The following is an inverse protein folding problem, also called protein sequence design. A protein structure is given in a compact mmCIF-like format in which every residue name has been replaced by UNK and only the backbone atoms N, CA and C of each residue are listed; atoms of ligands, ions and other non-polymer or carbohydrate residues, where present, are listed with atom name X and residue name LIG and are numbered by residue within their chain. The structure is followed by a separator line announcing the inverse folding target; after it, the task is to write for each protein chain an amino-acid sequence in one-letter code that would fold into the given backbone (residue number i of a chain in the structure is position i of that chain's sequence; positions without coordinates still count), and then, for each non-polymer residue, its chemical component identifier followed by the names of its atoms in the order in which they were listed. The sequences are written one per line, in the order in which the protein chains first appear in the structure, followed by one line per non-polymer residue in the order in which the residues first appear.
data_IF_575593185929
#
_entry.id   IF_575593185929
#
_cell.length_a   1.000
_cell.length_b   1.000
_cell.length_c   1.000
_cell.angle_alpha   90.00
_cell.angle_beta   90.00
_cell.angle_gamma   90.00
#
_symmetry.space_group_name_H-M   'P 1'
#
loop_
_entity.id
_entity.type
_entity.pdbx_description
1 polymer ?
#
# COMPACT_ATOMS: atom_id res chain seq x y z
N UNK A 1 28.23 -2.60 -8.58
CA UNK A 1 28.21 -1.55 -7.48
C UNK A 1 27.13 -0.81 -7.40
N UNK A 2 26.34 -0.24 -8.08
CA UNK A 2 25.17 0.62 -7.85
C UNK A 2 23.78 0.00 -7.62
N UNK A 3 23.77 -1.07 -8.75
CA UNK A 3 22.91 -2.35 -8.60
C UNK A 3 22.73 -2.87 -7.34
N UNK A 4 24.30 -3.58 -6.68
CA UNK A 4 23.88 -3.66 -5.85
C UNK A 4 23.69 -3.02 -4.70
N UNK A 5 23.88 -1.94 -4.35
CA UNK A 5 23.65 -1.01 -3.50
C UNK A 5 21.65 -0.79 -3.05
N UNK A 6 21.18 -0.60 -4.91
CA UNK A 6 20.06 -0.40 -4.80
C UNK A 6 19.20 -1.87 -4.29
N UNK A 7 19.52 -2.88 -4.41
CA UNK A 7 18.79 -4.27 -4.45
C UNK A 7 18.92 -4.79 -2.69
N UNK A 8 20.19 -3.98 -2.37
CA UNK A 8 20.20 -4.57 -0.78
C UNK A 8 19.06 -3.28 -0.24
N UNK A 9 19.14 -1.60 -0.35
CA UNK A 9 18.23 -0.76 -0.06
C UNK A 9 16.51 -1.46 -0.13
N UNK A 10 16.37 -1.89 -1.67
CA UNK A 10 14.84 -2.45 -1.76
C UNK A 10 14.67 -3.83 -0.69
N UNK A 11 15.34 -4.21 -0.68
CA UNK A 11 15.52 -5.37 0.42
C UNK A 11 15.17 -5.02 1.67
N UNK A 12 15.61 -4.25 2.04
CA UNK A 12 15.55 -3.36 3.82
C UNK A 12 14.22 -2.56 4.00
N UNK A 13 13.51 -2.33 3.09
CA UNK A 13 12.49 -1.36 2.95
C UNK A 13 11.40 -1.53 4.13
N UNK A 14 11.24 -2.81 4.60
CA UNK A 14 11.23 -3.08 6.02
C UNK A 14 11.36 -2.45 7.24
N UNK A 15 12.91 -2.29 7.37
CA UNK A 15 13.83 -1.75 8.15
C UNK A 15 13.64 0.16 7.86
N UNK A 16 13.20 0.58 6.35
CA UNK A 16 13.73 2.13 6.17
C UNK A 16 11.64 2.11 7.08
N UNK A 17 10.86 1.87 6.47
CA UNK A 17 9.58 2.03 6.98
C UNK A 17 9.65 1.96 8.32
N UNK A 18 10.09 1.03 8.85
CA UNK A 18 9.99 1.06 10.68
C UNK A 18 10.44 2.32 11.26
N UNK A 19 11.87 2.60 11.15
CA UNK A 19 12.66 3.77 11.53
C UNK A 19 12.17 4.68 11.08
N UNK A 20 11.20 4.78 9.93
CA UNK A 20 10.47 6.41 9.64
C UNK A 20 9.22 6.30 11.06
N UNK A 21 8.29 4.84 10.93
CA UNK A 21 7.19 5.07 11.68
C UNK A 21 7.77 5.33 13.34
N UNK A 22 9.31 5.14 13.62
CA UNK A 22 9.09 5.56 14.75
C UNK A 22 9.77 6.76 15.43
N UNK A 23 10.55 7.55 14.12
CA UNK A 23 10.85 9.10 13.90
C UNK A 23 9.29 9.74 13.78
N UNK A 24 8.60 8.88 13.53
CA UNK A 24 7.26 9.99 12.90
C UNK A 24 6.69 10.03 14.53
N UNK A 25 6.80 8.76 15.84
CA UNK A 25 6.05 8.91 16.42
C UNK A 25 6.95 9.71 17.95
N UNK A 26 7.81 9.89 17.83
CA UNK A 26 8.88 10.29 18.70
C UNK A 26 9.18 12.09 18.37
N UNK A 27 9.13 12.30 17.26
CA UNK A 27 8.88 13.32 16.50
C UNK A 27 8.81 14.09 15.56
N UNK A 28 7.22 14.20 15.77
CA UNK A 28 6.31 14.74 14.47
C UNK A 28 7.03 15.65 13.88
N UNK A 29 7.73 16.62 14.23
CA UNK A 29 7.88 18.12 13.92
C UNK A 29 8.70 18.05 12.67
N UNK A 30 9.56 16.69 12.80
CA UNK A 30 10.38 16.46 11.44
C UNK A 30 9.78 16.08 10.47
N UNK A 31 8.49 14.99 10.36
CA UNK A 31 7.74 14.64 9.31
C UNK A 31 6.53 15.40 9.03
N UNK A 32 6.21 16.53 9.82
CA UNK A 32 4.90 17.16 9.30
C UNK A 32 5.07 17.85 8.69
N UNK A 33 6.06 19.02 7.89
CA UNK A 33 6.47 19.78 6.65
C UNK A 33 6.33 18.68 5.07
N UNK A 34 6.13 17.63 5.47
CA UNK A 34 6.19 16.46 4.33
C UNK A 34 4.75 16.07 3.99
N UNK A 35 3.63 16.44 4.58
CA UNK A 35 2.42 16.22 4.64
C UNK A 35 2.14 16.65 3.24
N UNK A 36 2.32 17.71 3.11
CA UNK A 36 2.14 18.33 1.59
C UNK A 36 2.23 18.04 0.59
N UNK A 37 3.10 17.20 0.41
CA UNK A 37 4.10 16.15 -0.55
C UNK A 37 3.30 14.93 -0.89
N UNK A 38 2.82 14.63 0.43
CA UNK A 38 2.23 12.61 0.59
C UNK A 38 1.67 12.58 -1.00
N UNK A 39 0.72 13.17 -1.14
CA UNK A 39 0.02 12.71 -2.87
C UNK A 39 0.90 13.01 -4.34
N UNK A 40 1.65 13.83 -3.92
CA UNK A 40 2.87 13.82 -5.20
C UNK A 40 3.39 13.00 -5.15
N UNK A 41 4.25 12.42 -3.94
CA UNK A 41 5.02 11.24 -3.58
C UNK A 41 3.94 9.53 -4.11
N UNK A 42 3.14 10.03 -3.40
CA UNK A 42 2.24 8.40 -3.68
C UNK A 42 1.59 8.87 -5.18
N UNK A 43 1.59 9.43 -5.82
CA UNK A 43 1.63 9.72 -7.49
C UNK A 43 2.82 9.21 -8.27
N UNK A 44 3.85 9.82 -7.77
CA UNK A 44 5.36 9.04 -8.26
C UNK A 44 5.46 7.84 -8.33
N UNK A 45 5.14 7.38 -6.94
CA UNK A 45 5.65 5.78 -6.82
C UNK A 45 3.99 5.15 -7.46
N UNK A 46 3.13 5.65 -7.97
CA UNK A 46 2.26 5.01 -8.78
C UNK A 46 2.79 5.32 -10.35
N UNK A 47 3.16 6.27 -10.53
CA UNK A 47 3.47 6.41 -11.97
C UNK A 47 4.81 5.40 -12.31
N UNK A 48 6.03 5.06 -11.22
CA UNK A 48 6.54 4.25 -10.83
C UNK A 48 5.99 2.72 -11.76
N UNK A 49 5.08 2.31 -11.06
CA UNK A 49 4.81 0.94 -11.23
C UNK A 49 4.33 0.80 -12.88
N UNK A 50 3.41 1.94 -13.15
CA UNK A 50 2.75 2.49 -14.38
C UNK A 50 4.27 1.78 -15.85
N UNK A 51 5.25 2.36 -15.31
CA UNK A 51 6.33 2.67 -16.16
C UNK A 51 6.95 1.38 -16.34
N UNK A 52 6.84 0.58 -15.24
CA UNK A 52 7.59 -0.79 -14.89
C UNK A 52 6.64 -1.82 -15.74
N UNK A 53 5.12 -1.59 -16.04
CA UNK A 53 4.63 -2.70 -16.44
C UNK A 53 4.62 -2.96 -17.52
N UNK A 54 4.84 -4.30 -18.96
CA UNK A 54 4.58 -4.45 -19.82
C UNK A 54 3.34 -5.00 -20.52
N UNK A 55 3.07 -4.97 -21.93
CA UNK A 55 2.36 -5.51 -22.28
C UNK A 55 2.24 -7.02 -22.19
N UNK A 56 2.94 -7.58 -21.81
CA UNK A 56 3.07 -9.22 -21.23
C UNK A 56 2.45 -9.31 -19.83
N UNK A 57 2.24 -8.53 -19.10
CA UNK A 57 1.79 -8.14 -17.70
C UNK A 57 -0.03 -8.86 -17.63
N UNK A 58 -0.21 -7.94 -19.06
CA UNK A 58 -1.73 -7.94 -19.15
C UNK A 58 -2.32 -9.55 -19.94
N UNK A 59 -0.77 -10.09 -20.63
CA UNK A 59 -1.11 -11.67 -20.66
C UNK A 59 -2.43 -12.47 -19.99
N UNK A 60 -1.93 -12.37 -18.59
CA UNK A 60 -3.01 -13.80 -18.09
C UNK A 60 -4.11 -13.34 -17.79
N UNK A 61 -4.46 -11.94 -18.21
CA UNK A 61 -5.98 -11.31 -17.95
C UNK A 61 -6.68 -11.52 -19.27
N UNK A 62 -6.14 -11.77 -20.35
CA UNK A 62 -7.10 -12.32 -21.94
C UNK A 62 -7.00 -13.89 -21.65
N UNK A 63 -5.80 -14.28 -21.55
CA UNK A 63 -5.26 -15.85 -21.37
C UNK A 63 -6.52 -16.90 -20.19
N UNK A 64 -6.74 -16.58 -18.70
CA UNK A 64 -7.48 -16.94 -17.34
C UNK A 64 -8.26 -15.33 -16.99
N UNK A 65 -8.97 -15.07 -17.41
CA UNK A 65 -10.33 -14.26 -17.23
C UNK A 65 -10.64 -14.80 -16.04
N UNK A 66 -11.24 -15.99 -15.88
CA UNK A 66 -11.81 -16.71 -14.73
C UNK A 66 -10.95 -16.32 -13.48
N UNK A 67 -10.04 -16.54 -13.43
CA UNK A 67 -9.00 -16.57 -12.46
C UNK A 67 -8.63 -14.77 -12.12
N UNK A 68 -8.17 -13.97 -12.89
CA UNK A 68 -8.26 -12.52 -12.44
C UNK A 68 -9.85 -12.33 -12.59
N UNK A 69 -10.89 -12.23 -12.95
CA UNK A 69 -11.93 -12.19 -12.01
C UNK A 69 -11.77 -12.74 -10.29
N UNK A 70 -11.72 -13.72 -10.68
CA UNK A 70 -12.05 -14.61 -9.01
C UNK A 70 -10.72 -13.72 -7.78
N UNK A 71 -9.56 -13.43 -8.46
CA UNK A 71 -8.91 -12.83 -7.70
C UNK A 71 -9.18 -11.11 -7.60
N UNK A 72 -9.65 -10.32 -8.53
CA UNK A 72 -10.31 -9.15 -8.16
C UNK A 72 -11.75 -9.32 -7.19
N UNK A 73 -12.67 -9.86 -7.55
CA UNK A 73 -13.87 -10.33 -6.67
C UNK A 73 -13.35 -10.66 -5.13
N UNK A 74 -11.82 -11.48 -4.93
CA UNK A 74 -11.75 -12.14 -4.12
C UNK A 74 -11.01 -10.75 -3.07
N UNK A 75 -10.14 -10.09 -3.85
CA UNK A 75 -9.83 -8.73 -2.87
C UNK A 75 -10.78 -7.65 -2.86
N UNK A 76 -11.82 -7.11 -3.49
CA UNK A 76 -12.99 -6.10 -3.34
C UNK A 76 -13.73 -7.15 -1.97
N UNK A 77 -14.06 -8.29 -2.10
CA UNK A 77 -14.94 -8.88 -1.01
C UNK A 77 -14.22 -9.35 0.31
N UNK A 78 -12.85 -9.69 0.46
CA UNK A 78 -12.51 -10.52 1.49
C UNK A 78 -12.15 -9.39 2.12
N UNK A 79 -11.03 -7.96 1.78
CA UNK A 79 -10.26 -7.02 2.15
C UNK A 79 -11.46 -6.26 3.41
N UNK A 80 -12.36 -5.21 2.41
CA UNK A 80 -13.19 -4.62 3.11
C UNK A 80 -14.06 -5.77 4.07
N UNK A 81 -14.61 -6.58 3.95
CA UNK A 81 -15.47 -7.43 4.80
C UNK A 81 -14.17 -7.86 6.14
N UNK A 82 -13.32 -8.09 5.97
CA UNK A 82 -12.14 -7.89 6.81
C UNK A 82 -12.27 -7.02 7.84
N UNK A 83 -12.24 -5.75 7.00
CA UNK A 83 -11.78 -4.68 7.64
C UNK A 83 -13.12 -3.90 8.62
N UNK A 84 -14.92 -4.47 8.15
CA UNK A 84 -15.51 -4.17 8.73
C UNK A 84 -15.88 -5.27 10.06
N UNK A 85 -15.11 -6.60 10.11
CA UNK A 85 -15.01 -7.38 11.00
C UNK A 85 -14.35 -7.00 12.29
N UNK A 86 -13.14 -6.70 11.85
CA UNK A 86 -12.26 -6.25 12.84
C UNK A 86 -12.85 -4.54 13.33
N UNK A 87 -13.17 -3.96 12.79
CA UNK A 87 -14.23 -2.68 13.17
C UNK A 87 -15.21 -2.87 14.03
N UNK A 88 -15.81 -4.11 13.82
CA UNK A 88 -16.71 -5.00 15.25
C UNK A 88 -16.55 -5.20 16.14
N UNK A 89 -15.51 -6.46 16.43
CA UNK A 89 -14.68 -7.31 17.29
C UNK A 89 -13.98 -6.28 17.68
N UNK A 90 -13.64 -5.43 17.73
CA UNK A 90 -12.41 -4.59 18.70
C UNK A 90 -13.24 -2.93 19.17
N UNK A 91 -14.41 -2.95 18.42
CA UNK A 91 -15.05 -1.66 19.03
C UNK A 91 -14.62 -0.42 18.28
N UNK A 92 -13.82 -0.39 17.32
CA UNK A 92 -13.09 0.97 17.36
C UNK A 92 -13.95 2.11 16.98
N UNK A 93 -13.30 3.41 17.16
CA UNK A 93 -13.82 4.76 17.23
C UNK A 93 -14.43 5.06 15.92
N UNK A 94 -15.27 5.75 15.68
CA UNK A 94 -15.68 6.34 14.51
C UNK A 94 -14.33 6.78 13.32
N UNK A 95 -13.35 7.62 13.76
CA UNK A 95 -12.54 7.99 13.53
C UNK A 95 -11.34 7.11 12.97
N UNK A 96 -10.83 5.87 13.49
CA UNK A 96 -10.34 4.89 13.00
C UNK A 96 -10.97 4.02 12.38
N UNK A 97 -12.35 3.50 12.58
CA UNK A 97 -12.78 2.28 11.83
C UNK A 97 -12.99 3.12 10.31
N UNK A 98 -13.44 4.41 10.36
CA UNK A 98 -13.28 5.15 9.19
C UNK A 98 -11.97 5.14 8.30
N UNK A 99 -10.47 5.43 8.60
CA UNK A 99 -9.26 5.39 8.33
C UNK A 99 -8.85 3.69 8.08
N UNK A 100 -9.51 2.24 8.53
CA UNK A 100 -9.35 0.96 8.25
C UNK A 100 -10.17 0.78 7.18
N UNK A 101 -11.76 0.72 7.30
CA UNK A 101 -12.16 0.76 5.88
C UNK A 101 -11.86 1.20 4.75
N UNK A 102 -11.25 2.53 4.81
CA UNK A 102 -10.99 3.41 3.27
C UNK A 102 -9.40 2.54 3.09
N UNK A 103 -8.68 2.28 3.88
CA UNK A 103 -7.14 1.44 3.64
C UNK A 103 -7.32 0.16 2.65
N UNK A 104 -8.69 -0.80 3.55
CA UNK A 104 -9.12 -2.26 2.78
C UNK A 104 -10.32 -2.00 2.14
N UNK A 105 -10.95 -0.60 1.52
CA UNK A 105 -11.54 -0.27 0.11
C UNK A 105 -11.24 -0.22 -0.97
#
# INVERSE_FOLDING_TARGET
MFKTLLNKFSRLLVVWVLLAATIGFYSPNTLTPLKPYTDWLFGLTMFGIGCLLSFKDFEPIFKKPKLTILGTLAQFTIMPILAYLIVKIFKLSPSLAVGLILAAA
#
